data_IF_486943928298
#
_entry.id   IF_486943928298
#
_cell.length_a   1.000
_cell.length_b   1.000
_cell.length_c   1.000
_cell.angle_alpha   90.00
_cell.angle_beta   90.00
_cell.angle_gamma   90.00
#
_symmetry.space_group_name_H-M   'P 1'
#
loop_
_entity.id
_entity.type
_entity.pdbx_description
1 polymer ?
#
# COMPACT_ATOMS: atom_id res chain seq x y z
N UNK A 1 -7.61 19.24 4.58
CA UNK A 1 -6.68 19.38 5.52
C UNK A 1 -6.31 20.01 4.67
N UNK A 2 -5.36 21.69 5.19
CA UNK A 2 -5.27 22.84 4.72
C UNK A 2 -3.34 22.79 5.77
N UNK A 3 -2.60 22.89 4.06
CA UNK A 3 -1.06 23.37 4.99
C UNK A 3 -0.47 24.08 4.81
N UNK A 4 0.03 24.78 5.92
CA UNK A 4 0.44 26.45 5.87
C UNK A 4 2.19 26.33 5.71
N UNK A 5 2.83 25.07 5.91
CA UNK A 5 4.26 25.12 5.44
C UNK A 5 4.54 25.55 4.16
N UNK A 6 5.74 26.41 3.98
CA UNK A 6 5.71 26.78 2.65
C UNK A 6 6.80 26.19 2.18
N UNK A 7 7.66 25.13 3.31
CA UNK A 7 8.53 24.22 2.60
C UNK A 7 8.11 22.94 2.49
N UNK A 8 8.38 21.94 2.05
CA UNK A 8 8.52 20.48 2.06
C UNK A 8 8.30 20.08 3.13
N UNK A 9 9.59 20.62 4.12
CA UNK A 9 9.69 19.99 5.86
C UNK A 9 8.59 20.71 6.55
N UNK A 10 8.18 21.88 6.27
CA UNK A 10 7.46 22.13 7.28
C UNK A 10 6.07 21.90 6.93
N UNK A 11 5.71 21.73 5.59
CA UNK A 11 4.21 20.22 5.83
C UNK A 11 4.29 19.05 6.37
N UNK A 12 5.65 18.69 6.13
CA UNK A 12 5.41 16.75 6.65
C UNK A 12 5.76 17.17 8.17
N UNK A 13 6.04 18.48 9.09
CA UNK A 13 5.86 18.26 10.48
C UNK A 13 3.97 18.37 10.73
N UNK A 14 3.74 19.42 10.05
CA UNK A 14 2.51 19.70 10.00
C UNK A 14 1.36 18.12 9.75
N UNK A 15 2.12 17.57 8.85
CA UNK A 15 1.72 16.10 8.34
C UNK A 15 1.44 15.10 9.60
N UNK A 16 2.48 15.23 10.59
CA UNK A 16 2.78 15.01 11.71
C UNK A 16 2.00 15.19 13.02
N UNK A 17 1.90 16.06 13.07
CA UNK A 17 1.24 16.48 13.82
C UNK A 17 -0.42 16.62 13.64
N UNK A 18 -1.13 16.75 12.04
CA UNK A 18 -2.25 16.42 12.09
C UNK A 18 -2.56 14.59 12.59
N UNK A 19 -1.48 13.77 11.51
CA UNK A 19 -1.36 12.66 12.21
C UNK A 19 -1.38 11.88 13.86
N UNK A 20 -0.74 12.75 14.60
CA UNK A 20 -0.55 12.16 15.87
C UNK A 20 -2.20 12.76 16.71
N UNK A 21 -2.70 14.12 16.34
CA UNK A 21 -4.26 14.60 16.27
C UNK A 21 -5.24 13.58 15.59
N UNK A 22 -5.16 13.81 14.51
CA UNK A 22 -6.14 12.59 14.27
C UNK A 22 -5.77 10.76 14.68
N UNK A 23 -5.14 10.59 15.07
CA UNK A 23 -4.87 9.08 15.68
C UNK A 23 -5.55 9.13 17.07
N UNK A 24 -5.22 9.92 17.94
CA UNK A 24 -5.91 9.95 19.10
C UNK A 24 -6.72 10.78 19.11
N UNK A 25 -7.83 10.97 18.16
CA UNK A 25 -9.26 11.30 18.18
C UNK A 25 -9.78 10.32 17.26
N UNK A 26 -9.40 9.66 16.71
CA UNK A 26 -9.68 8.27 16.22
C UNK A 26 -9.91 7.28 17.25
N UNK A 27 -8.54 7.02 17.69
CA UNK A 27 -8.40 5.90 18.75
C UNK A 27 -9.71 6.24 20.32
N UNK A 28 -10.02 7.43 20.82
CA UNK A 28 -11.45 7.67 21.65
C UNK A 28 -12.46 7.75 20.64
N UNK A 29 -12.70 7.67 19.48
CA UNK A 29 -13.77 7.59 18.85
C UNK A 29 -14.73 6.01 18.35
N UNK A 30 -13.01 5.07 17.91
CA UNK A 30 -13.16 4.02 19.01
C UNK A 30 -13.18 3.32 19.81
N UNK A 31 -12.57 3.92 20.46
CA UNK A 31 -13.00 3.23 21.97
C UNK A 31 -14.28 3.49 22.61
N UNK A 32 -14.89 4.81 22.43
CA UNK A 32 -16.21 4.67 23.24
C UNK A 32 -17.47 4.10 22.30
N UNK A 33 -17.33 3.87 20.60
CA UNK A 33 -18.16 3.50 19.54
C UNK A 33 -17.79 1.79 20.09
N UNK A 34 -16.88 1.04 20.46
CA UNK A 34 -16.55 -0.64 20.61
C UNK A 34 -17.50 -0.42 21.96
N UNK A 35 -17.83 0.27 23.01
CA UNK A 35 -17.98 0.26 24.45
C UNK A 35 -17.91 -0.63 25.06
N UNK A 36 -16.72 -0.86 25.60
CA UNK A 36 -16.05 -2.38 25.85
C UNK A 36 -15.64 -3.96 25.40
N UNK A 37 -16.74 -4.00 24.27
CA UNK A 37 -16.42 -5.00 23.46
C UNK A 37 -14.89 -5.43 22.55
N UNK A 38 -14.43 -6.23 22.15
CA UNK A 38 -13.01 -6.48 21.77
C UNK A 38 -12.12 -5.79 22.23
N UNK A 39 -11.00 -5.54 20.98
CA UNK A 39 -9.33 -5.25 21.44
C UNK A 39 -9.18 -4.30 20.39
N UNK A 40 -8.89 -2.59 20.67
CA UNK A 40 -8.55 -1.95 19.45
C UNK A 40 -7.10 -1.75 19.13
N UNK A 41 -6.91 -2.10 18.10
CA UNK A 41 -5.52 -1.64 17.72
C UNK A 41 -5.41 -0.63 16.38
N UNK A 42 -3.89 -0.28 16.62
CA UNK A 42 -3.90 0.88 15.88
C UNK A 42 -3.31 0.32 14.91
N UNK A 43 -2.70 0.45 13.12
CA UNK A 43 -2.13 0.07 12.46
C UNK A 43 -1.51 0.74 12.04
N UNK A 44 -0.03 0.60 11.56
CA UNK A 44 0.78 2.13 11.29
C UNK A 44 1.71 1.11 10.25
N UNK A 45 1.86 1.97 9.04
CA UNK A 45 2.89 2.03 7.79
C UNK A 45 4.22 2.36 8.25
N UNK A 46 5.13 1.67 8.38
CA UNK A 46 6.49 1.68 8.60
C UNK A 46 6.97 2.69 7.83
N UNK A 47 7.17 2.39 6.43
CA UNK A 47 7.24 3.68 5.29
C UNK A 47 6.57 4.79 5.20
N UNK A 48 5.76 5.24 6.24
CA UNK A 48 5.19 6.38 6.13
C UNK A 48 6.34 7.73 7.08
N UNK A 49 6.06 8.45 6.54
CA UNK A 49 7.21 9.49 7.07
C UNK A 49 6.90 10.08 8.17
N UNK A 50 7.43 10.29 9.44
CA UNK A 50 7.61 10.41 11.15
C UNK A 50 6.70 9.03 11.40
N UNK A 51 6.25 7.89 10.74
CA UNK A 51 5.82 6.84 11.94
C UNK A 51 6.34 6.69 13.04
N UNK A 52 7.78 6.75 13.42
CA UNK A 52 8.41 7.13 14.86
C UNK A 52 7.67 8.32 16.16
N UNK A 53 7.68 9.32 15.61
CA UNK A 53 7.01 10.08 16.32
C UNK A 53 5.34 10.13 16.38
N UNK A 54 4.65 9.74 15.36
CA UNK A 54 3.73 9.52 15.29
C UNK A 54 2.54 8.60 16.53
N UNK A 55 3.30 7.29 16.21
CA UNK A 55 3.22 6.30 17.11
C UNK A 55 3.45 6.48 18.66
N UNK A 56 4.82 7.45 18.93
CA UNK A 56 4.86 8.08 20.20
C UNK A 56 3.81 9.09 20.80
N UNK A 57 3.09 9.89 19.85
CA UNK A 57 2.48 11.11 19.82
C UNK A 57 0.84 10.34 20.10
N UNK A 58 0.74 9.00 19.38
CA UNK A 58 -0.49 8.46 19.37
C UNK A 58 -0.89 7.63 20.97
N UNK A 59 0.32 6.63 21.13
CA UNK A 59 0.21 5.99 22.22
C UNK A 59 0.30 6.64 23.75
N UNK A 60 0.85 8.27 23.67
CA UNK A 60 0.96 8.72 24.73
C UNK A 60 -0.40 9.42 24.75
N UNK A 61 -1.12 9.80 23.82
CA UNK A 61 -1.94 10.79 24.07
C UNK A 61 -3.37 9.92 23.79
N UNK A 62 -3.25 8.79 23.78
CA UNK A 62 -4.60 7.52 23.83
C UNK A 62 -4.00 6.23 24.57
N UNK A 63 -3.25 6.61 25.92
CA UNK A 63 -2.71 5.66 26.46
C UNK A 63 -3.88 4.96 27.46
N UNK A 64 -3.84 3.80 27.21
CA UNK A 64 -5.09 2.77 27.82
C UNK A 64 -6.07 2.69 27.12
N UNK A 65 -6.34 3.28 25.52
CA UNK A 65 -6.88 2.98 24.41
C UNK A 65 -6.86 2.26 23.58
N UNK A 66 -5.60 2.07 22.84
CA UNK A 66 -4.94 0.94 22.35
C UNK A 66 -4.88 -0.06 22.89
N UNK A 67 -4.79 -1.25 22.61
CA UNK A 67 -4.34 -2.56 23.13
C UNK A 67 -3.06 -3.30 22.31
N UNK A 68 -3.44 -3.22 20.74
CA UNK A 68 -2.00 -3.23 20.40
C UNK A 68 -1.55 -3.05 18.61
N UNK A 69 -0.25 -2.86 18.49
CA UNK A 69 0.19 -2.31 16.91
C UNK A 69 0.51 -2.96 16.30
N UNK A 70 -0.35 -3.20 15.07
CA UNK A 70 -0.01 -3.83 13.60
C UNK A 70 0.52 -2.75 13.07
N UNK A 71 2.36 -3.45 12.39
CA UNK A 71 2.62 -2.83 11.68
C UNK A 71 3.28 -3.32 10.70
N UNK A 72 3.18 -3.10 9.24
CA UNK A 72 3.55 -3.69 8.09
C UNK A 72 4.38 -2.65 7.25
N UNK A 73 4.49 -2.83 5.75
CA UNK A 73 5.38 -1.97 4.83
C UNK A 73 6.89 -1.28 4.93
N UNK A 74 7.53 -2.24 5.25
CA UNK A 74 9.08 -2.24 5.29
C UNK A 74 10.04 -3.22 6.57
N UNK A 75 10.93 -2.60 7.38
CA UNK A 75 11.19 -3.43 8.42
C UNK A 75 11.09 -2.91 9.35
N UNK A 76 9.92 -3.19 10.35
CA UNK A 76 9.99 -2.06 11.63
C UNK A 76 10.63 -2.43 12.87
N UNK A 77 12.41 -2.50 12.97
CA UNK A 77 13.02 -3.14 13.55
C UNK A 77 12.79 -2.16 15.24
N UNK A 78 12.08 -0.73 15.32
CA UNK A 78 11.74 -0.20 16.54
C UNK A 78 10.29 -0.75 17.04
N UNK A 79 8.99 -1.15 16.33
CA UNK A 79 7.84 -1.36 16.52
C UNK A 79 7.74 -2.13 18.24
N UNK A 80 8.53 -3.20 18.12
CA UNK A 80 8.56 -3.81 19.75
C UNK A 80 8.79 -3.10 20.68
N UNK A 81 9.97 -2.05 20.70
CA UNK A 81 10.54 -1.51 21.75
C UNK A 81 9.20 -0.30 22.16
N UNK A 82 8.93 0.07 20.96
CA UNK A 82 7.92 1.46 21.30
C UNK A 82 6.94 0.87 21.65
N UNK A 83 5.95 0.17 21.37
CA UNK A 83 5.25 -0.62 21.79
C UNK A 83 5.44 -1.20 23.60
N UNK A 84 6.12 -1.63 23.39
CA UNK A 84 6.64 -2.29 25.12
C UNK A 84 6.93 -0.74 25.72
N UNK A 85 6.96 0.19 25.59
CA UNK A 85 7.43 1.73 26.42
C UNK A 85 5.79 1.87 26.82
N UNK A 86 4.97 1.51 26.20
CA UNK A 86 3.28 2.26 26.83
C UNK A 86 2.76 0.57 27.19
N UNK A 87 3.31 -0.43 27.19
CA UNK A 87 2.35 -1.42 27.62
C UNK A 87 1.70 -1.98 26.45
N UNK A 88 1.60 -1.73 25.44
CA UNK A 88 0.98 -2.25 24.16
C UNK A 88 1.46 -3.68 23.10
N UNK A 89 0.63 -4.44 22.96
CA UNK A 89 1.25 -5.40 22.29
C UNK A 89 1.36 -5.14 20.91
N UNK A 90 2.89 -5.64 20.31
CA UNK A 90 2.89 -5.10 19.07
C UNK A 90 2.85 -6.95 17.45
N UNK A 91 2.14 -6.18 16.53
CA UNK A 91 1.91 -7.88 15.85
C UNK A 91 2.53 -6.96 14.15
N UNK A 92 3.72 -7.63 13.90
CA UNK A 92 4.51 -7.32 12.95
C UNK A 92 3.43 -8.12 11.28
N UNK A 93 3.58 -7.24 10.48
CA UNK A 93 3.50 -7.60 8.98
C UNK A 93 4.46 -7.90 8.61
N UNK A 94 4.05 -9.70 8.10
CA UNK A 94 5.43 -9.87 7.16
C UNK A 94 4.81 -11.26 6.08
N UNK A 95 5.46 -11.35 4.85
CA UNK A 95 4.97 -12.17 4.07
C UNK A 95 6.13 -12.76 3.85
N UNK A 96 6.63 -13.16 4.76
CA UNK A 96 7.56 -14.86 4.56
C UNK A 96 8.20 -14.98 6.14
N UNK A 97 8.49 -16.17 6.40
CA UNK A 97 9.25 -16.78 7.43
C UNK A 97 11.02 -16.39 7.76
N UNK A 98 11.10 -15.86 6.30
CA UNK A 98 12.80 -15.00 5.96
C UNK A 98 12.63 -13.69 6.96
N UNK A 99 11.49 -13.10 6.42
CA UNK A 99 11.28 -11.58 6.99
C UNK A 99 11.11 -11.58 8.15
N UNK A 100 10.16 -12.49 8.81
CA UNK A 100 10.45 -12.71 10.05
C UNK A 100 11.19 -12.64 10.71
N UNK A 101 12.70 -13.62 10.43
CA UNK A 101 13.20 -14.11 11.03
C UNK A 101 14.44 -13.27 10.98
N UNK A 102 14.37 -12.28 9.80
CA UNK A 102 15.46 -10.78 10.09
C UNK A 102 14.81 -10.27 11.29
N UNK A 103 13.20 -9.65 11.42
CA UNK A 103 12.77 -8.85 12.41
C UNK A 103 13.29 -9.78 13.93
N UNK A 104 13.00 -10.99 14.34
CA UNK A 104 13.19 -11.39 15.62
C UNK A 104 14.50 -11.80 15.74
N UNK A 105 16.03 -11.76 14.72
CA UNK A 105 16.76 -11.58 15.45
C UNK A 105 17.92 -10.63 15.82
N UNK A 106 17.28 -9.30 15.09
CA UNK A 106 17.60 -8.26 15.04
C UNK A 106 17.12 -7.22 16.01
N UNK A 107 15.65 -7.51 16.43
CA UNK A 107 15.15 -6.72 17.57
C UNK A 107 14.10 -7.82 18.20
N UNK A 108 13.16 -8.51 18.00
CA UNK A 108 11.75 -8.61 18.52
C UNK A 108 11.86 -9.90 19.56
N UNK A 109 12.89 -10.82 19.35
CA UNK A 109 13.89 -11.32 20.46
C UNK A 109 14.43 -10.81 21.83
N UNK A 110 14.24 -9.42 21.95
CA UNK A 110 14.79 -8.77 23.26
C UNK A 110 13.48 -8.46 23.97
N UNK A 111 12.16 -8.77 23.20
CA UNK A 111 10.88 -8.12 23.87
C UNK A 111 9.98 -8.75 23.86
N UNK A 112 9.97 -10.66 23.27
CA UNK A 112 9.28 -11.38 23.32
C UNK A 112 7.65 -11.04 23.78
N UNK A 113 7.74 -11.02 25.14
CA UNK A 113 6.57 -11.06 25.90
C UNK A 113 5.19 -9.69 25.58
N UNK A 114 5.71 -8.91 24.76
CA UNK A 114 4.70 -8.02 24.07
C UNK A 114 4.73 -8.64 22.28
N UNK A 115 4.74 -9.73 21.89
CA UNK A 115 4.89 -10.16 20.62
C UNK A 115 3.00 -10.79 20.71
N UNK A 116 1.88 -9.84 20.41
CA UNK A 116 1.10 -10.75 20.59
C UNK A 116 0.56 -11.42 19.67
N UNK A 117 0.94 -11.10 18.08
CA UNK A 117 0.63 -12.59 16.59
C UNK A 117 1.43 -11.86 15.79
N UNK A 118 1.49 -12.30 14.97
CA UNK A 118 2.38 -12.29 13.59
C UNK A 118 1.61 -12.53 12.82
N UNK A 119 1.66 -11.01 11.54
CA UNK A 119 0.55 -11.15 10.48
C UNK A 119 1.12 -11.91 10.01
N UNK A 120 0.92 -13.10 8.71
CA UNK A 120 1.02 -13.19 7.36
C UNK A 120 0.24 -13.01 6.39
N UNK A 121 1.23 -11.76 5.74
CA UNK A 121 -0.06 -11.30 4.53
C UNK A 121 0.27 -11.80 2.99
N UNK A 122 -0.31 -12.10 2.81
CA UNK A 122 -0.44 -13.21 1.11
C UNK A 122 0.03 -12.20 0.28
N UNK A 123 1.38 -11.86 -0.61
CA UNK A 123 1.71 -10.96 -1.25
C UNK A 123 1.58 -11.01 -2.72
N UNK A 124 0.64 -12.09 -3.29
CA UNK A 124 0.11 -11.81 -4.27
C UNK A 124 -1.43 -11.77 -4.08
N UNK A 125 -2.24 -11.52 -2.93
CA UNK A 125 -3.76 -11.92 -2.91
C UNK A 125 -4.23 -10.36 -1.44
N UNK A 126 -3.39 -10.13 -1.38
CA UNK A 126 -3.36 -9.08 -0.20
C UNK A 126 -3.34 -7.70 -1.11
N UNK A 127 -4.78 -7.29 -0.87
CA UNK A 127 -5.07 -5.57 -1.27
C UNK A 127 -3.61 -4.80 -0.84
N UNK A 128 -3.90 -3.52 -1.30
CA UNK A 128 -2.94 -2.24 -0.97
C UNK A 128 -1.41 -2.66 -0.76
N UNK A 129 -0.55 -2.42 -0.22
CA UNK A 129 1.17 -2.88 -0.48
C UNK A 129 1.40 -4.26 -0.19
N UNK A 130 2.40 -5.14 -0.91
CA UNK A 130 2.35 -5.78 -1.37
C UNK A 130 3.95 -6.62 -0.46
N UNK A 131 4.33 -7.71 0.12
CA UNK A 131 5.18 -7.48 0.55
C UNK A 131 6.44 -8.92 -0.36
N UNK A 132 6.30 -8.82 -1.70
CA UNK A 132 6.97 -9.17 -2.47
C UNK A 132 8.55 -8.81 -2.85
N UNK A 133 9.59 -10.05 -2.77
CA UNK A 133 10.99 -10.00 -3.03
C UNK A 133 11.51 -10.05 -4.31
N UNK A 134 12.34 -9.51 -4.62
CA UNK A 134 12.73 -9.45 -6.14
C UNK A 134 13.12 -10.99 -6.50
N UNK A 135 13.61 -11.79 -6.12
CA UNK A 135 13.33 -13.47 -6.32
C UNK A 135 11.56 -14.22 -6.65
N UNK A 136 10.53 -13.47 -6.54
CA UNK A 136 9.56 -13.98 -6.89
C UNK A 136 9.38 -13.03 -7.98
N UNK A 137 8.05 -14.32 -8.69
CA UNK A 137 7.24 -13.45 -9.92
C UNK A 137 5.69 -12.57 -9.61
N UNK A 138 5.54 -11.46 -9.63
CA UNK A 138 4.35 -11.04 -9.37
C UNK A 138 3.53 -11.58 -10.11
N UNK A 139 3.34 -12.49 -11.31
CA UNK A 139 2.32 -12.84 -12.40
C UNK A 139 2.09 -14.22 -12.24
N UNK A 140 2.96 -14.86 -10.72
CA UNK A 140 2.47 -16.12 -10.47
C UNK A 140 2.36 -16.49 -8.75
N UNK A 141 1.08 -16.46 -8.60
CA UNK A 141 0.63 -16.57 -7.13
C UNK A 141 0.67 -17.98 -6.34
N UNK A 142 2.26 -17.97 -5.70
CA UNK A 142 2.07 -19.63 -4.73
C UNK A 142 0.61 -19.87 -3.68
N UNK A 143 0.85 -20.60 -3.05
CA UNK A 143 -0.07 -21.26 -2.28
C UNK A 143 0.87 -20.62 -1.26
N UNK A 144 -0.26 -20.16 0.14
CA UNK A 144 0.22 -19.65 1.58
C UNK A 144 0.12 -20.95 2.37
N UNK A 145 -0.52 -21.78 2.00
CA UNK A 145 0.02 -22.89 3.17
C UNK A 145 1.63 -23.27 3.70
N UNK A 146 2.47 -23.21 2.68
CA UNK A 146 4.15 -23.51 2.82
C UNK A 146 5.03 -22.52 2.99
N UNK A 147 4.10 -21.15 2.86
CA UNK A 147 4.84 -20.12 3.67
C UNK A 147 4.74 -20.03 4.72
N UNK A 148 3.37 -20.55 5.23
CA UNK A 148 2.60 -20.05 7.12
C UNK A 148 3.27 -21.09 7.49
N UNK A 149 3.39 -22.53 7.32
CA UNK A 149 3.92 -23.62 7.64
C UNK A 149 5.45 -23.55 7.83
N UNK A 150 6.21 -22.69 6.81
CA UNK A 150 7.90 -22.18 6.97
C UNK A 150 7.94 -21.11 7.97
N UNK A 151 7.01 -20.44 8.41
CA UNK A 151 6.70 -19.48 9.76
C UNK A 151 6.69 -19.87 10.67
N UNK A 152 5.58 -20.65 11.02
CA UNK A 152 5.49 -21.41 12.07
C UNK A 152 6.71 -22.80 12.61
N UNK A 153 7.02 -23.40 11.64
CA UNK A 153 8.24 -23.94 12.02
C UNK A 153 9.58 -23.25 12.35
N UNK A 154 9.43 -22.03 12.03
CA UNK A 154 10.26 -21.38 13.02
C UNK A 154 10.08 -20.29 14.00
N UNK A 155 8.97 -19.86 14.11
CA UNK A 155 8.06 -19.36 15.42
C UNK A 155 8.70 -20.42 16.01
N UNK A 156 8.11 -21.77 15.95
CA UNK A 156 8.20 -22.37 17.05
C UNK A 156 9.60 -23.23 17.82
N UNK A 157 10.62 -23.15 16.80
CA UNK A 157 12.01 -23.29 16.84
C UNK A 157 12.59 -21.75 17.89
N UNK A 158 11.89 -20.93 18.00
CA UNK A 158 12.70 -20.33 19.08
C UNK A 158 11.39 -19.61 20.22
N UNK A 159 10.55 -20.22 20.40
CA UNK A 159 9.47 -20.70 21.25
C UNK A 159 8.26 -19.46 21.60
N UNK A 160 7.85 -19.59 20.05
CA UNK A 160 6.44 -18.73 20.01
C UNK A 160 5.49 -20.13 19.36
N UNK A 161 5.50 -21.15 20.37
CA UNK A 161 4.82 -22.23 20.15
C UNK A 161 2.89 -21.64 19.84
N UNK A 162 2.84 -20.93 21.20
CA UNK A 162 1.20 -20.70 21.48
C UNK A 162 0.93 -19.18 20.23
N UNK A 163 2.38 -18.48 20.10
CA UNK A 163 1.50 -17.31 19.30
C UNK A 163 1.03 -17.20 18.54
N UNK A 164 -0.03 -16.52 18.09
CA UNK A 164 -1.09 -17.11 16.59
C UNK A 164 -0.59 -16.40 15.07
N UNK A 165 -0.27 -17.08 14.37
CA UNK A 165 -0.09 -16.15 12.99
C UNK A 165 -1.48 -16.08 12.57
N UNK A 166 -1.48 -14.95 11.86
CA UNK A 166 -3.24 -14.49 11.69
C UNK A 166 -2.59 -14.12 9.76
N UNK A 167 -3.80 -15.14 9.23
CA UNK A 167 -3.78 -15.39 7.80
C UNK A 167 -4.50 -13.80 7.47
N UNK A 168 -3.56 -12.92 6.36
CA UNK A 168 -4.21 -11.94 6.06
C UNK A 168 -3.72 -12.30 4.52
N UNK A 169 -4.81 -11.74 3.57
CA UNK A 169 -5.01 -11.51 1.72
C UNK A 169 -5.47 -13.10 1.25
N UNK A 170 -6.29 -12.44 0.16
CA UNK A 170 -7.31 -13.55 -0.05
C UNK A 170 -8.46 -14.46 0.67
N UNK A 171 -8.25 -13.99 1.79
CA UNK A 171 -9.30 -14.43 2.92
C UNK A 171 -10.49 -14.18 2.72
N UNK A 172 -11.31 -15.31 2.27
CA UNK A 172 -12.71 -14.47 1.78
C UNK A 172 -13.71 -15.82 2.71
N UNK A 173 -13.86 -16.98 2.67
CA UNK A 173 -14.48 -17.95 3.38
C UNK A 173 -13.51 -18.68 4.44
N UNK A 174 -13.79 -19.01 5.63
CA UNK A 174 -13.19 -19.78 6.79
C UNK A 174 -13.23 -21.17 6.34
N UNK A 175 -14.29 -21.59 5.37
CA UNK A 175 -14.21 -23.02 5.20
C UNK A 175 -13.37 -23.28 4.16
N UNK A 176 -12.63 -22.24 3.67
CA UNK A 176 -11.60 -22.91 2.35
C UNK A 176 -10.24 -22.69 3.46
N UNK A 177 -10.46 -22.58 4.87
CA UNK A 177 -9.06 -22.91 5.49
C UNK A 177 -9.48 -23.68 6.57
N UNK A 178 -10.62 -24.79 6.52
CA UNK A 178 -11.10 -25.82 7.30
C UNK A 178 -9.91 -26.68 7.75
N UNK A 179 -8.81 -27.24 6.36
CA UNK A 179 -7.64 -27.98 7.24
C UNK A 179 -7.01 -27.45 7.42
N UNK A 180 -6.83 -25.54 7.93
CA UNK A 180 -5.71 -24.76 9.09
C UNK A 180 -6.05 -24.86 10.46
N UNK A 181 -7.08 -24.91 10.94
CA UNK A 181 -7.36 -24.32 12.08
C UNK A 181 -7.09 -25.18 13.55
N UNK A 182 -6.96 -26.55 12.98
CA UNK A 182 -6.24 -27.44 13.79
C UNK A 182 -5.04 -27.75 13.70
N UNK A 183 -4.46 -27.64 12.69
CA UNK A 183 -3.00 -28.00 11.76
C UNK A 183 -2.03 -27.50 12.85
N UNK A 184 -1.27 -28.75 13.12
CA UNK A 184 -0.16 -28.47 13.98
C UNK A 184 1.15 -27.85 13.42
N UNK A 185 1.01 -28.04 11.88
CA UNK A 185 2.04 -27.23 11.24
C UNK A 185 1.70 -25.52 11.06
N UNK A 186 0.72 -25.23 11.08
CA UNK A 186 0.43 -23.69 11.05
C UNK A 186 -0.40 -22.21 12.19
N UNK A 187 -0.94 -24.41 13.20
CA UNK A 187 -1.47 -23.83 14.73
C UNK A 187 -1.00 -22.75 15.67
N UNK A 188 -1.14 -22.27 16.57
CA UNK A 188 -3.10 -21.62 16.52
C UNK A 188 -2.56 -20.81 15.20
N UNK A 189 -4.11 -20.40 14.82
CA UNK A 189 -3.69 -19.62 13.65
C UNK A 189 -5.11 -18.85 13.33
N UNK A 190 -4.99 -17.53 13.39
CA UNK A 190 -6.48 -16.57 12.34
C UNK A 190 -6.47 -15.90 11.46
N UNK A 191 -7.33 -15.26 11.55
CA UNK A 191 -8.05 -14.60 10.19
C UNK A 191 -8.05 -13.29 10.18
N UNK A 192 -7.33 -12.63 9.18
CA UNK A 192 -7.66 -11.01 9.21
C UNK A 192 -8.49 -10.66 7.45
N UNK A 193 -9.49 -10.09 7.40
CA UNK A 193 -10.02 -9.63 6.53
C UNK A 193 -10.41 -8.03 6.06
N UNK A 194 -9.59 -7.66 5.36
CA UNK A 194 -9.48 -6.37 4.44
C UNK A 194 -10.92 -5.56 3.38
N UNK A 195 -10.47 -6.78 2.52
CA UNK A 195 -11.43 -6.58 1.71
C UNK A 195 -12.97 -6.43 1.89
N UNK A 196 -13.22 -7.51 2.36
CA UNK A 196 -15.16 -7.52 2.53
C UNK A 196 -15.81 -6.70 3.50
N UNK A 197 -14.70 -6.02 4.77
CA UNK A 197 -15.18 -4.92 5.42
C UNK A 197 -15.64 -3.82 4.29
N UNK A 198 -15.08 -3.19 3.28
CA UNK A 198 -15.07 -2.21 2.25
C UNK A 198 -16.35 -1.98 1.91
N UNK A 199 -17.37 -3.12 1.84
CA UNK A 199 -18.93 -3.09 1.51
C UNK A 199 -19.78 -3.17 2.62
N UNK A 200 -20.21 -2.30 4.06
CA UNK A 200 -20.53 -3.05 4.73
C UNK A 200 -21.51 -1.11 4.96
N UNK A 201 -22.42 -1.00 5.37
CA UNK A 201 -23.06 0.13 6.01
C UNK A 201 -22.37 1.01 6.79
N UNK A 202 -21.24 0.53 7.82
CA UNK A 202 -20.55 1.29 8.12
C UNK A 202 -19.09 2.01 7.59
N UNK A 203 -18.69 1.32 6.53
CA UNK A 203 -17.90 1.65 5.74
C UNK A 203 -18.15 2.75 4.93
N UNK A 204 -17.02 4.07 5.13
CA UNK A 204 -17.25 5.24 4.99
C UNK A 204 -16.67 5.81 3.29
N UNK A 205 -16.08 4.40 2.85
CA UNK A 205 -15.92 4.63 1.41
C UNK A 205 -17.89 4.74 0.03
N UNK A 206 -17.53 5.78 -0.57
CA UNK A 206 -18.52 6.65 -1.47
C UNK A 206 -19.56 5.64 -1.98
N UNK A 207 -20.94 5.56 -2.60
CA UNK A 207 -21.62 4.77 -2.63
C UNK A 207 -21.44 4.25 -4.34
N UNK A 208 -20.94 4.93 -5.14
CA UNK A 208 -19.81 4.66 -6.13
C UNK A 208 -19.18 3.63 -5.97
N UNK A 209 -17.87 3.95 -4.94
CA UNK A 209 -17.00 2.67 -4.81
C UNK A 209 -17.53 1.36 -4.33
N UNK A 210 -18.69 1.61 -3.64
CA UNK A 210 -19.58 0.30 -2.79
C UNK A 210 -20.28 -0.37 -4.33
N UNK A 211 -20.63 0.37 -5.27
CA UNK A 211 -21.13 0.11 -6.63
C UNK A 211 -20.12 -0.65 -7.49
N UNK A 212 -19.00 0.10 -7.77
CA UNK A 212 -17.83 -0.70 -8.43
C UNK A 212 -17.43 -1.97 -7.84
N UNK A 213 -17.86 -2.61 -6.93
CA UNK A 213 -17.13 -3.44 -6.09
C UNK A 213 -17.56 -4.57 -6.20
N UNK A 214 -19.36 -4.38 -6.28
CA UNK A 214 -20.44 -5.52 -6.94
C UNK A 214 -20.22 -5.71 -8.42
N UNK A 215 -19.45 -5.01 -8.98
CA UNK A 215 -19.61 -5.27 -10.54
C UNK A 215 -18.04 -5.62 -11.33
N UNK A 216 -17.17 -6.01 -10.04
CA UNK A 216 -16.00 -6.69 -10.37
C UNK A 216 -15.98 -8.02 -11.24
N UNK A 217 -15.17 -8.07 -12.34
CA UNK A 217 -14.55 -9.44 -12.66
C UNK A 217 -13.71 -10.04 -12.45
N UNK A 218 -13.04 -11.52 -12.03
CA UNK A 218 -11.95 -11.77 -11.76
C UNK A 218 -10.92 -11.55 -12.80
N UNK A 219 -9.79 -10.90 -12.11
CA UNK A 219 -9.13 -10.36 -12.75
C UNK A 219 -8.95 -8.60 -13.33
N UNK A 220 -9.51 -7.74 -12.44
CA UNK A 220 -10.31 -6.93 -12.43
C UNK A 220 -9.48 -6.16 -11.29
N UNK A 221 -8.57 -6.81 -10.26
CA UNK A 221 -7.28 -6.61 -9.46
C UNK A 221 -6.05 -6.64 -9.78
N UNK A 222 -5.01 -6.06 -9.98
CA UNK A 222 -4.34 -5.95 -10.93
C UNK A 222 -3.16 -5.40 -9.58
N UNK A 223 -1.81 -6.68 -9.56
CA UNK A 223 -0.79 -6.16 -8.92
C UNK A 223 0.36 -5.75 -9.79
N UNK A 224 0.50 -4.46 -9.62
CA UNK A 224 1.53 -3.40 -9.69
C UNK A 224 2.35 -3.15 -9.16
N UNK A 225 3.76 -2.44 -9.60
CA UNK A 225 4.61 -1.29 -9.19
C UNK A 225 4.34 0.17 -9.30
N UNK A 226 3.61 0.92 -9.15
CA UNK A 226 3.88 2.20 -9.76
C UNK A 226 3.54 3.29 -8.07
N UNK A 227 3.67 2.50 -7.45
CA UNK A 227 3.55 2.56 -5.56
C UNK A 227 5.06 3.43 -5.39
N UNK A 228 4.74 4.58 -5.31
CA UNK A 228 5.92 5.38 -4.76
C UNK A 228 6.87 5.09 -3.86
N UNK A 229 6.78 4.21 -3.01
CA UNK A 229 7.37 3.19 -2.32
C UNK A 229 8.65 2.51 -3.11
N UNK A 230 7.89 2.09 -4.22
CA UNK A 230 8.72 0.92 -4.74
C UNK A 230 8.21 -0.18 -4.45
N UNK A 231 7.25 -0.41 -3.82
CA UNK A 231 7.15 -1.76 -3.65
C UNK A 231 5.42 -1.96 -4.53
N UNK A 232 5.26 -3.54 -4.83
CA UNK A 232 4.30 -3.74 -5.20
C UNK A 232 2.96 -3.38 -4.58
N UNK A 233 1.87 -3.30 -5.40
CA UNK A 233 0.73 -2.98 -4.99
C UNK A 233 -0.73 -3.55 -5.31
N UNK A 234 -1.93 -3.67 -4.69
CA UNK A 234 -2.84 -4.40 -5.41
C UNK A 234 -4.11 -3.80 -5.35
N UNK A 235 -4.49 -3.12 -6.54
CA UNK A 235 -5.72 -2.40 -6.94
C UNK A 235 -6.71 -2.72 -7.93
N UNK A 236 -7.88 -2.59 -7.48
CA UNK A 236 -8.98 -2.11 -8.79
C UNK A 236 -8.42 -1.89 -10.15
N UNK A 237 -8.44 -2.20 -11.39
CA UNK A 237 -8.48 -1.40 -12.44
C UNK A 237 -9.26 -0.60 -12.78
N UNK A 238 -9.20 0.69 -13.17
CA UNK A 238 -9.70 1.86 -13.56
C UNK A 238 -8.78 2.28 -14.36
N UNK A 239 -9.40 3.44 -14.96
CA UNK A 239 -8.80 4.57 -16.19
C UNK A 239 -7.24 5.04 -15.84
N UNK A 240 -7.41 5.52 -14.21
CA UNK A 240 -6.07 5.79 -13.33
C UNK A 240 -4.60 4.92 -13.55
N UNK A 241 -5.29 3.85 -13.15
CA UNK A 241 -4.23 2.55 -13.23
C UNK A 241 -3.49 2.56 -14.71
N UNK A 242 -4.70 2.21 -15.60
CA UNK A 242 -4.59 1.97 -16.91
C UNK A 242 -3.45 3.49 -17.61
N UNK A 243 -3.60 4.88 -17.37
CA UNK A 243 -2.59 5.85 -17.60
C UNK A 243 -1.63 5.64 -17.25
N UNK A 244 -1.50 4.98 -15.94
CA UNK A 244 -0.01 4.70 -15.01
C UNK A 244 0.84 3.70 -15.98
N UNK A 245 0.31 2.56 -16.93
CA UNK A 245 0.46 1.63 -17.66
C UNK A 245 0.79 2.11 -19.11
N UNK A 246 0.26 2.86 -19.55
CA UNK A 246 0.21 3.54 -20.90
C UNK A 246 1.93 4.55 -20.66
N UNK A 247 1.51 5.23 -19.73
CA UNK A 247 2.97 5.87 -19.21
C UNK A 247 3.94 5.38 -19.39
N UNK A 248 3.93 4.27 -18.63
CA UNK A 248 5.30 3.51 -18.91
C UNK A 248 5.42 3.02 -20.29
N UNK A 249 4.83 2.43 -20.68
CA UNK A 249 5.02 2.25 -22.61
C UNK A 249 5.44 2.98 -23.40
N UNK A 250 4.68 4.33 -22.60
CA UNK A 250 5.55 5.15 -23.51
C UNK A 250 7.09 6.10 -23.13
N UNK A 251 7.89 5.19 -22.84
CA UNK A 251 9.15 5.73 -22.50
C UNK A 251 10.50 5.38 -23.51
N UNK A 252 11.12 5.72 -23.25
CA UNK A 252 12.14 5.33 -24.13
C UNK A 252 13.81 5.67 -23.44
N UNK A 253 14.90 5.18 -23.86
CA UNK A 253 16.30 5.71 -23.49
C UNK A 253 16.96 6.72 -24.26
N UNK A 254 17.06 7.74 -23.63
CA UNK A 254 17.72 8.67 -24.18
C UNK A 254 19.05 9.76 -23.91
N UNK A 255 19.54 10.01 -24.98
CA UNK A 255 20.56 11.27 -24.31
C UNK A 255 20.63 12.77 -24.99
N UNK A 256 21.26 13.75 -23.96
CA UNK A 256 20.76 15.05 -24.48
C UNK A 256 21.87 15.59 -25.99
N UNK A 257 22.96 14.74 -25.78
CA UNK A 257 23.73 14.45 -26.53
C UNK A 257 23.75 13.47 -27.92
N UNK A 258 24.61 13.61 -28.93
CA UNK A 258 24.24 12.28 -29.74
C UNK A 258 25.89 11.38 -29.33
N UNK A 259 25.57 10.11 -28.76
CA UNK A 259 26.15 8.77 -28.56
C UNK A 259 25.87 7.90 -29.97
N UNK A 260 27.12 6.73 -29.35
CA UNK A 260 27.17 6.10 -30.88
C UNK A 260 25.43 5.27 -31.02
N UNK A 261 24.86 4.96 -29.68
CA UNK A 261 24.07 4.01 -29.80
C UNK A 261 22.63 5.19 -29.63
N UNK A 262 22.92 6.31 -29.44
CA UNK A 262 21.45 7.41 -29.11
C UNK A 262 21.97 8.37 -30.35
N UNK A 263 21.40 8.07 -31.12
CA UNK A 263 22.25 9.43 -32.30
C UNK A 263 20.64 9.79 -33.16
N UNK A 264 19.79 9.59 -33.00
CA UNK A 264 18.63 10.01 -34.13
C UNK A 264 18.37 10.99 -33.00
N UNK A 265 18.23 12.54 -33.60
CA UNK A 265 17.43 13.71 -32.80
C UNK A 265 16.16 13.56 -33.43
N UNK A 266 15.28 13.73 -32.02
CA UNK A 266 13.98 14.40 -31.81
C UNK A 266 13.89 15.75 -30.86
N UNK A 267 13.57 16.87 -31.91
CA UNK A 267 12.56 17.75 -31.51
C UNK A 267 12.25 17.93 -30.37
N UNK A 268 12.45 18.28 -29.12
CA UNK A 268 11.27 18.19 -28.23
C UNK A 268 11.42 19.71 -27.56
N UNK A 269 9.78 20.02 -27.23
CA UNK A 269 9.42 21.28 -26.35
C UNK A 269 9.46 22.65 -27.25
N UNK A 270 9.36 23.72 -26.03
CA UNK A 270 9.27 24.75 -27.46
C UNK A 270 10.26 25.63 -27.83
N UNK A 271 11.71 25.13 -27.68
CA UNK A 271 12.99 25.57 -28.07
C UNK A 271 13.65 23.93 -28.71
N UNK A 272 12.81 23.33 -29.53
CA UNK A 272 13.03 22.46 -30.29
C UNK A 272 14.33 21.78 -30.54
N UNK A 273 14.62 21.64 -28.75
CA UNK A 273 16.13 21.10 -28.67
C UNK A 273 16.12 19.89 -28.51
N UNK A 274 16.76 19.06 -29.66
CA UNK A 274 16.82 17.63 -29.98
C UNK A 274 17.37 16.85 -28.35
N UNK A 275 16.53 15.40 -28.47
CA UNK A 275 16.92 14.16 -27.71
C UNK A 275 17.47 13.65 -28.70
N UNK A 276 18.33 12.79 -28.35
CA UNK A 276 18.59 11.44 -29.04
C UNK A 276 18.31 10.54 -28.64
N UNK A 277 17.66 9.62 -29.15
CA UNK A 277 17.39 8.01 -29.21
C UNK A 277 17.98 7.34 -30.47
N UNK A 278 17.37 5.62 -30.06
CA UNK A 278 17.84 4.66 -30.46
C UNK A 278 16.90 4.65 -31.57
N UNK A 279 17.83 4.47 -32.85
CA UNK A 279 17.07 4.38 -34.40
C UNK A 279 15.71 3.67 -33.93
N UNK A 280 15.36 2.12 -33.42
CA UNK A 280 14.30 1.17 -33.50
C UNK A 280 13.18 2.01 -32.21
N UNK A 281 13.27 3.10 -31.95
CA UNK A 281 12.87 4.03 -31.02
C UNK A 281 12.36 5.31 -31.36
N UNK A 282 12.89 5.86 -32.67
CA UNK A 282 12.20 7.06 -33.15
C UNK A 282 10.88 7.23 -33.60
N UNK A 283 10.37 5.74 -34.34
CA UNK A 283 9.47 5.70 -34.82
C UNK A 283 8.14 5.74 -34.14
N UNK A 284 8.22 5.43 -32.68
CA UNK A 284 7.43 5.28 -31.95
C UNK A 284 7.05 6.37 -30.87
N UNK A 285 8.39 7.17 -30.35
CA UNK A 285 8.72 9.00 -30.36
C UNK A 285 7.57 9.82 -31.22
N UNK A 286 7.76 9.70 -32.70
CA UNK A 286 7.16 10.43 -33.79
C UNK A 286 5.62 10.21 -33.08
N UNK A 287 5.39 9.31 -33.22
CA UNK A 287 4.11 8.23 -33.64
C UNK A 287 3.45 9.06 -31.77
N UNK A 288 3.95 9.14 -31.02
CA UNK A 288 3.35 10.02 -29.67
C UNK A 288 3.65 10.95 -30.01
N UNK A 289 4.43 11.64 -30.25
CA UNK A 289 4.35 13.26 -30.46
C UNK A 289 2.84 13.56 -31.33
N UNK A 290 2.58 12.80 -32.93
CA UNK A 290 1.80 13.22 -33.35
C UNK A 290 0.30 12.84 -32.79
N UNK A 291 0.18 12.03 -31.58
CA UNK A 291 -0.92 11.30 -30.81
C UNK A 291 -1.09 12.25 -29.60
N UNK A 292 -0.27 13.60 -29.98
CA UNK A 292 -0.13 14.60 -28.72
C UNK A 292 0.35 14.29 -27.68
N UNK A 293 1.33 13.50 -27.28
CA UNK A 293 2.12 13.25 -26.16
C UNK A 293 3.41 13.88 -26.28
N UNK A 294 3.33 15.29 -26.61
CA UNK A 294 3.89 16.04 -26.46
C UNK A 294 5.71 16.54 -25.46
N UNK A 295 4.98 16.44 -24.54
CA UNK A 295 6.17 16.28 -23.07
C UNK A 295 6.74 15.95 -22.78
N UNK A 296 7.90 15.39 -22.86
CA UNK A 296 9.09 14.85 -22.42
C UNK A 296 9.39 14.85 -20.92
N UNK A 297 9.18 14.34 -20.10
CA UNK A 297 9.74 13.88 -18.78
C UNK A 297 10.68 12.48 -18.32
N UNK A 298 12.04 13.65 -17.64
CA UNK A 298 12.75 12.45 -17.85
C UNK A 298 12.90 11.55 -16.70
N UNK A 299 13.34 10.44 -16.41
CA UNK A 299 13.19 9.65 -15.52
C UNK A 299 13.91 9.31 -14.54
N UNK A 300 14.59 8.51 -13.08
CA UNK A 300 15.29 7.94 -12.51
C UNK A 300 16.18 7.31 -13.24
N UNK A 301 15.98 6.17 -14.24
CA UNK A 301 16.39 5.19 -15.28
C UNK A 301 17.18 5.61 -16.03
N UNK A 302 17.53 6.68 -16.49
CA UNK A 302 17.95 7.19 -17.56
C UNK A 302 17.22 7.07 -18.70
N UNK A 303 15.75 7.28 -18.73
CA UNK A 303 14.47 7.54 -19.80
C UNK A 303 13.78 8.28 -19.65
N UNK A 304 12.84 8.54 -21.37
CA UNK A 304 12.23 9.92 -21.04
C UNK A 304 11.03 9.42 -21.42
N UNK A 305 9.91 9.38 -20.36
CA UNK A 305 8.53 9.52 -20.63
C UNK A 305 7.63 10.38 -21.17
N UNK A 306 6.75 9.91 -22.32
CA UNK A 306 5.84 11.02 -23.05
C UNK A 306 4.88 10.96 -22.46
N UNK A 307 3.92 12.47 -21.95
CA UNK A 307 2.63 12.43 -21.13
C UNK A 307 1.92 13.74 -22.17
N UNK A 308 0.75 14.22 -22.46
CA UNK A 308 0.16 15.47 -23.06
C UNK A 308 0.66 16.34 -21.87
N UNK A 309 0.57 17.87 -22.17
CA UNK A 309 0.92 19.21 -21.80
C UNK A 309 0.21 19.16 -20.46
N UNK A 310 -1.38 18.57 -20.44
CA UNK A 310 -2.31 18.85 -19.28
C UNK A 310 -1.93 17.67 -18.04
N UNK A 311 -1.25 16.39 -18.22
CA UNK A 311 -0.16 15.80 -17.53
C UNK A 311 0.93 16.26 -17.05
N UNK A 312 1.58 16.73 -18.00
CA UNK A 312 2.90 17.28 -17.47
C UNK A 312 3.00 17.98 -16.27
N UNK A 313 1.93 19.12 -16.64
CA UNK A 313 1.42 20.01 -15.28
C UNK A 313 0.64 19.94 -14.16
N UNK A 314 -0.10 18.24 -14.02
CA UNK A 314 -0.40 17.83 -13.27
C UNK A 314 0.40 16.99 -12.68
N UNK A 315 1.49 16.34 -12.71
CA UNK A 315 2.70 15.92 -12.48
C UNK A 315 3.29 16.70 -11.83
N UNK A 316 3.99 17.63 -12.35
CA UNK A 316 4.77 18.68 -11.50
C UNK A 316 4.19 19.30 -10.43
N UNK A 317 2.93 19.51 -10.69
CA UNK A 317 1.93 20.57 -9.66
C UNK A 317 1.88 19.61 -8.23
N UNK A 318 1.24 18.16 -8.56
CA UNK A 318 1.52 17.15 -7.22
C UNK A 318 2.66 17.27 -6.45
N UNK A 319 4.15 16.93 -7.78
CA UNK A 319 5.33 17.16 -7.17
C UNK A 319 5.69 18.17 -6.00
N UNK A 320 5.04 18.95 -6.48
CA UNK A 320 5.49 20.35 -5.66
C UNK A 320 4.69 20.56 -4.86
N UNK A 321 3.53 19.98 -4.90
CA UNK A 321 2.45 20.23 -3.29
C UNK A 321 2.80 19.08 -2.70
N UNK A 322 3.71 18.28 -2.83
CA UNK A 322 4.14 17.05 -2.06
C UNK A 322 4.52 17.77 -0.12
N UNK A 323 3.70 16.71 0.39
CA UNK A 323 4.10 17.15 1.61
C UNK A 323 4.46 16.41 2.89
N UNK A 324 5.17 15.25 2.05
CA UNK A 324 6.17 14.07 2.43
C UNK A 324 5.43 13.45 3.80
N UNK A 325 4.44 12.87 2.75
CA UNK A 325 3.71 11.84 3.35
C UNK A 325 4.41 10.22 3.59
N UNK A 326 5.64 10.39 3.18
CA UNK A 326 6.64 8.88 3.33
C UNK A 326 7.95 8.91 3.52
N UNK A 327 8.28 8.04 4.12
CA UNK A 327 9.96 8.24 4.77
C UNK A 327 10.52 8.54 3.20
N UNK A 328 10.31 7.77 2.06
CA UNK A 328 11.03 7.94 0.77
C UNK A 328 10.00 8.09 -0.70
N UNK A 329 10.14 8.68 -0.91
CA UNK A 329 9.05 8.48 -2.43
C UNK A 329 9.41 9.14 -3.51
N UNK A 330 9.44 8.13 -4.55
CA UNK A 330 9.97 7.89 -5.96
C UNK A 330 9.65 9.05 -6.74
N UNK A 331 8.46 9.71 -6.36
CA UNK A 331 7.26 10.35 -7.41
C UNK A 331 7.29 11.63 -7.43
N UNK A 332 7.81 11.88 -5.89
CA UNK A 332 8.40 13.64 -5.55
C UNK A 332 9.58 13.92 -5.62
N UNK A 333 10.66 12.90 -5.45
CA UNK A 333 12.05 12.28 -4.85
C UNK A 333 12.06 13.49 -3.37
N UNK A 334 11.72 13.22 -2.56
CA UNK A 334 11.20 13.26 -1.10
C UNK A 334 12.03 12.43 -0.31
N UNK A 335 12.60 12.64 0.84
CA UNK A 335 12.97 11.70 1.89
C UNK A 335 13.18 12.33 3.01
N UNK A 336 12.82 11.90 4.30
CA UNK A 336 12.51 12.46 5.54
C UNK A 336 13.23 13.11 6.55
N UNK A 337 14.99 12.56 5.90
CA UNK A 337 16.05 13.05 7.10
C UNK A 337 16.80 14.51 5.82
N UNK A 338 16.77 13.37 4.62
CA UNK A 338 17.96 14.75 3.67
C UNK A 338 17.13 15.82 2.86
N UNK A 339 15.67 15.69 2.91
CA UNK A 339 14.55 16.28 2.12
C UNK A 339 14.88 15.98 1.14
N UNK A 340 15.51 15.03 0.35
CA UNK A 340 15.83 14.14 -1.18
C UNK A 340 16.01 12.91 -0.84
N UNK A 341 15.90 12.00 -1.83
CA UNK A 341 16.43 10.46 -1.88
C UNK A 341 17.22 10.85 -3.28
N UNK A 342 18.66 12.07 -3.21
CA UNK A 342 19.34 12.35 -4.37
C UNK A 342 18.76 11.90 -5.91
N UNK A 343 17.49 11.53 -5.89
CA UNK A 343 17.12 10.65 -7.26
C UNK A 343 16.43 11.95 -8.13
N UNK A 344 16.10 11.71 -9.70
CA UNK A 344 15.69 12.33 -10.03
C UNK A 344 14.16 12.04 -9.66
N UNK A 345 12.91 12.90 -9.79
CA UNK A 345 11.15 12.54 -9.33
C UNK A 345 11.16 11.60 -10.56
N UNK A 346 9.86 10.53 -10.20
CA UNK A 346 9.63 9.56 -11.16
C UNK A 346 8.24 9.49 -11.54
N UNK A 347 7.97 10.48 -12.86
CA UNK A 347 6.63 10.66 -13.09
C UNK A 347 6.12 9.28 -13.62
N UNK A 348 6.31 8.25 -13.46
CA UNK A 348 5.65 7.01 -14.05
C UNK A 348 5.02 6.73 -12.91
N UNK A 349 5.11 7.51 -11.66
CA UNK A 349 4.50 6.78 -10.44
C UNK A 349 3.72 8.25 -10.26
N UNK A 350 2.93 8.14 -8.77
CA UNK A 350 1.73 9.08 -8.31
C UNK A 350 1.79 9.62 -7.09
N UNK A 351 1.05 10.49 -6.75
CA UNK A 351 0.92 10.87 -5.18
C UNK A 351 -0.11 10.05 -5.07
N UNK A 352 0.65 9.34 -3.94
CA UNK A 352 -0.34 8.35 -3.63
C UNK A 352 -1.48 9.03 -2.26
N UNK A 353 -0.93 10.00 -1.66
CA UNK A 353 -1.93 10.71 -0.32
C UNK A 353 -3.07 11.33 -1.23
N UNK A 354 -2.32 12.36 -2.23
CA UNK A 354 -3.42 12.38 -3.03
C UNK A 354 -4.63 11.48 -3.25
N UNK A 355 -4.49 10.87 -4.13
CA UNK A 355 -5.27 9.52 -5.33
C UNK A 355 -6.28 8.92 -3.87
N UNK A 356 -5.67 8.63 -2.69
CA UNK A 356 -6.44 8.24 -1.73
C UNK A 356 -7.19 8.90 -0.55
N UNK A 357 -7.07 10.00 -0.61
CA UNK A 357 -7.67 11.44 0.08
C UNK A 357 -8.89 11.76 -0.67
N UNK A 358 -8.93 11.86 -2.53
CA UNK A 358 -9.41 11.95 -2.98
C UNK A 358 -10.95 10.97 -3.17
N UNK A 359 -10.48 9.74 -3.53
CA UNK A 359 -11.31 8.88 -3.31
C UNK A 359 -11.93 8.88 -2.32
N UNK A 360 -11.12 9.00 -1.41
CA UNK A 360 -12.60 8.80 0.24
C UNK A 360 -13.17 9.97 0.30
N UNK A 361 -13.30 10.71 0.00
CA UNK A 361 -13.60 12.38 -0.51
C UNK A 361 -14.63 12.45 -1.35
N UNK A 362 -15.38 11.45 -2.15
CA UNK A 362 -16.35 11.31 -3.63
C UNK A 362 -15.76 12.35 -4.27
N UNK A 363 -14.33 12.08 -4.69
CA UNK A 363 -13.90 12.23 -6.38
C UNK A 363 -14.19 10.80 -6.73
N UNK A 364 -14.14 10.94 -8.68
CA UNK A 364 -14.54 9.68 -9.14
C UNK A 364 -13.59 8.47 -9.46
N UNK A 365 -14.38 7.31 -9.01
CA UNK A 365 -13.57 6.12 -8.88
C UNK A 365 -12.92 5.70 -9.98
N UNK A 366 -13.20 6.17 -10.90
CA UNK A 366 -12.16 5.68 -12.16
C UNK A 366 -10.73 6.55 -12.36
N UNK A 367 -10.97 7.49 -11.43
CA UNK A 367 -9.33 8.47 -11.79
C UNK A 367 -8.71 8.51 -10.71
N UNK A 368 -8.99 7.40 -9.78
CA UNK A 368 -8.04 7.46 -8.14
C UNK A 368 -7.57 6.29 -8.11
N UNK A 369 -6.85 5.95 -7.20
CA UNK A 369 -6.77 5.05 -6.69
C UNK A 369 -7.38 4.38 -5.78
N UNK A 370 -7.87 2.79 -6.24
CA UNK A 370 -8.41 2.26 -5.26
C UNK A 370 -7.93 0.28 -5.00
N UNK A 371 -7.90 0.47 -4.13
CA UNK A 371 -7.40 -0.36 -3.13
C UNK A 371 -8.40 -1.57 -3.05
N UNK A 372 -7.92 -2.84 -3.55
CA UNK A 372 -8.89 -3.83 -2.88
C UNK A 372 -7.82 -5.32 -2.97
N UNK A 373 -8.10 -6.53 -2.39
CA UNK A 373 -7.35 -7.40 -2.59
C UNK A 373 -7.75 -8.14 -3.70
N UNK A 374 -7.28 -9.44 -4.47
CA UNK A 374 -7.63 -10.29 -5.22
C UNK A 374 -8.97 -10.75 -5.65
N UNK A 375 -9.46 -11.20 -4.56
CA UNK A 375 -10.73 -12.10 -4.49
C UNK A 375 -11.92 -10.53 -4.18
N UNK A 376 -11.85 -9.57 -4.71
CA UNK A 376 -12.74 -8.72 -4.76
C UNK A 376 -14.20 -8.67 -5.62
N UNK A 377 -13.66 -9.12 -6.77
CA UNK A 377 -14.65 -10.03 -7.76
C UNK A 377 -16.10 -10.87 -7.04
N UNK A 378 -15.39 -11.53 -5.91
CA UNK A 378 -16.63 -12.15 -5.17
C UNK A 378 -17.71 -11.63 -4.27
N UNK A 379 -17.05 -9.82 -4.63
CA UNK A 379 -18.34 -9.05 -3.61
C UNK A 379 -19.95 -9.30 -5.24
N UNK A 380 -19.80 -9.45 -6.34
CA UNK A 380 -20.71 -9.74 -7.04
C UNK A 380 -21.23 -11.05 -7.59
N UNK A 381 -20.16 -12.35 -6.78
CA UNK A 381 -20.78 -13.58 -7.08
C UNK A 381 -21.18 -14.32 -5.99
N UNK A 382 -20.74 -13.33 -4.41
CA UNK A 382 -21.40 -14.26 -3.23
C UNK A 382 -22.39 -13.86 -3.13
N UNK A 383 -23.97 -14.49 -2.84
CA UNK A 383 -25.31 -14.40 -2.44
C UNK A 383 -25.34 -13.69 -1.11
N UNK A 384 -24.28 -13.86 -0.62
CA UNK A 384 -24.70 -12.70 1.28
C UNK A 384 -24.52 -11.29 0.50
N UNK A 385 -24.04 -10.82 -1.08
CA UNK A 385 -24.02 -9.21 -1.33
C UNK A 385 -25.21 -9.13 -2.65
N UNK A 386 -26.13 -10.30 -2.98
CA UNK A 386 -26.95 -10.60 -3.88
C UNK A 386 -27.70 -9.52 -3.38
N UNK A 387 -28.68 -9.03 -4.76
CA UNK A 387 -29.83 -8.30 -4.88
C UNK A 387 -29.76 -6.84 -4.30
N UNK A 388 -28.14 -6.42 -3.82
CA UNK A 388 -27.96 -4.58 -3.25
C UNK A 388 -27.80 -4.87 -1.85
N UNK A 389 -27.56 -6.18 -1.29
CA UNK A 389 -27.57 -6.40 0.04
C UNK A 389 -26.31 -5.90 1.11
N UNK A 390 -26.12 -4.88 1.55
CA UNK A 390 -25.08 -4.16 1.83
C UNK A 390 -24.84 -4.64 3.40
N UNK A 391 -24.30 -5.38 4.41
CA UNK A 391 -24.47 -6.07 5.63
C UNK A 391 -23.87 -4.83 6.73
N UNK A 392 -24.56 -4.66 7.57
CA UNK A 392 -23.57 -4.40 9.24
C UNK A 392 -22.12 -4.86 9.03
N UNK A 393 -21.26 -4.63 9.37
CA UNK A 393 -19.80 -4.89 10.15
C UNK A 393 -20.42 -6.44 10.94
N UNK A 394 -21.71 -6.24 12.03
CA UNK A 394 -22.22 -7.46 12.50
C UNK A 394 -22.50 -8.35 11.79
N UNK A 395 -23.42 -8.43 11.06
CA UNK A 395 -24.06 -9.04 9.88
C UNK A 395 -23.02 -10.18 9.40
N UNK A 396 -21.65 -9.17 8.74
CA UNK A 396 -20.32 -9.77 8.24
C UNK A 396 -19.43 -10.99 8.74
N UNK A 397 -19.44 -10.31 10.37
CA UNK A 397 -18.81 -10.95 11.36
C UNK A 397 -19.92 -12.37 11.14
N UNK A 398 -20.68 -12.18 11.37
CA UNK A 398 -21.30 -13.36 12.09
C UNK A 398 -21.64 -14.52 10.97
N UNK A 399 -21.71 -14.04 9.61
CA UNK A 399 -21.38 -14.56 8.40
C UNK A 399 -20.59 -15.60 8.64
N UNK A 400 -19.14 -14.60 8.54
CA UNK A 400 -18.10 -15.63 8.85
C UNK A 400 -17.48 -15.65 9.72
N UNK A 401 -18.36 -16.08 11.04
CA UNK A 401 -18.23 -17.11 11.85
C UNK A 401 -19.04 -18.54 11.54
N UNK A 402 -19.98 -18.97 10.53
CA UNK A 402 -20.61 -19.93 10.04
C UNK A 402 -19.97 -20.41 9.06
N UNK A 403 -18.65 -19.79 8.86
CA UNK A 403 -17.64 -20.72 7.50
C UNK A 403 -17.53 -19.40 6.50
N UNK A 404 -18.94 -18.83 6.08
CA UNK A 404 -19.36 -18.20 4.96
C UNK A 404 -18.51 -16.66 4.72
#
# INVERSE_FOLDING_TARGET
>A
IEYAGKTRSDRHQELIAYGIRGGIAQAQIAHEMRNGEGRLHMNVLWEMGGAEPILHGVLEGAKGLIHGVTCGAGMPYKIAQISAQYGVHYYPIVSSARAFRALWLRSYKKIPEWLGGVVYEDPWRAGGHNGLSNSEDPLVPEDPFPRVAALREFMNSVGLNDVPIIMAGGVWFLRDFEDWIDNPEVAPVAFQFGTRPLLTQESEISDEWKSRLTNLQNGDVSLHKFSPTGFYSSAVRNEFLEDLHQRSDRQVRYSRTAEADLHVGIPLGRRGRPIYVREDDADKVKAWLEAGYTEGMPTPDDTMVFVTPESALTIKKDQIDCMGCLSQCQFSNWEQHEGTTGKRADPRSFCIQKTLQSIAHGADVEHELMFAGHNAYKFGEDPFYANGNIPTVKELVDRIMTGD
#
